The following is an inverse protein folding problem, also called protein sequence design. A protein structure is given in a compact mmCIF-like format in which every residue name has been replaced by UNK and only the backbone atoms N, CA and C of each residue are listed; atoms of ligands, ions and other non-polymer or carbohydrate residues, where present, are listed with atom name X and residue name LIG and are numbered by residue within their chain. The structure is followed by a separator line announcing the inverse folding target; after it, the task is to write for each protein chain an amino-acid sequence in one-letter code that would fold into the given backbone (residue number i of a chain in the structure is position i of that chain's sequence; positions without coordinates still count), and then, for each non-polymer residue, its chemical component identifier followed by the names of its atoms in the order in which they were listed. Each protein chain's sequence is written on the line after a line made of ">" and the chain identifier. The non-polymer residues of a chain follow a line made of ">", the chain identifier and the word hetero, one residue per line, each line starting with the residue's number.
data_IF_137445323563
#
_entry.id   IF_137445323563
#
_cell.length_a   1.000
_cell.length_b   1.000
_cell.length_c   1.000
_cell.angle_alpha   90.00
_cell.angle_beta   90.00
_cell.angle_gamma   90.00
#
_symmetry.space_group_name_H-M   'P 1'
#
loop_
_entity.id
_entity.type
_entity.pdbx_description
1 polymer ?
#
# COMPACT_ATOMS: atom_id res chain seq x y z
N UNK A 1 -9.27 -28.78 -14.01
CA UNK A 1 -9.49 -27.04 -12.88
C UNK A 1 -8.32 -27.14 -12.56
N UNK A 2 -7.71 -26.12 -12.62
CA UNK A 2 -6.22 -25.32 -11.77
C UNK A 2 -5.89 -25.35 -10.93
N UNK A 3 -5.33 -26.11 -10.47
CA UNK A 3 -4.34 -25.45 -9.19
C UNK A 3 -4.59 -24.69 -7.95
N UNK A 4 -5.68 -25.50 -6.95
CA UNK A 4 -5.49 -25.47 -5.63
C UNK A 4 -4.99 -25.97 -4.86
N UNK A 5 -3.54 -25.49 -4.49
CA UNK A 5 -2.65 -26.54 -3.50
C UNK A 5 -3.64 -26.06 -2.40
N UNK A 6 -4.47 -26.60 -1.60
CA UNK A 6 -4.83 -26.57 -0.48
C UNK A 6 -3.72 -27.28 0.91
N UNK A 7 -2.67 -26.60 1.32
CA UNK A 7 -1.84 -27.48 2.65
C UNK A 7 -2.50 -27.70 3.57
N UNK A 8 -2.58 -28.82 3.67
CA UNK A 8 -3.07 -29.78 4.52
C UNK A 8 -2.06 -29.91 6.05
N UNK A 9 -2.25 -30.18 7.37
CA UNK A 9 -1.74 -30.40 8.30
C UNK A 9 -0.40 -30.90 8.77
N UNK A 10 -0.51 -31.84 7.70
CA UNK A 10 0.98 -32.76 7.34
C UNK A 10 1.59 -32.60 6.16
N UNK A 11 1.79 -31.66 5.43
CA UNK A 11 2.83 -30.39 4.41
C UNK A 11 3.74 -30.09 5.34
N UNK A 12 5.05 -30.26 5.99
CA UNK A 12 5.98 -29.67 6.55
C UNK A 12 7.15 -28.73 5.80
N UNK A 13 5.63 -27.67 5.09
CA UNK A 13 6.08 -26.91 3.60
C UNK A 13 5.60 -25.38 4.36
N UNK A 14 5.24 -25.07 5.58
CA UNK A 14 4.69 -23.55 5.86
C UNK A 14 6.38 -23.27 6.33
N UNK A 15 7.53 -22.80 5.87
CA UNK A 15 8.73 -21.96 6.24
C UNK A 15 8.64 -20.51 6.64
N UNK A 16 7.44 -20.35 6.59
CA UNK A 16 7.14 -18.84 6.85
C UNK A 16 6.38 -18.20 7.05
N UNK A 17 5.77 -17.03 7.82
CA UNK A 17 4.58 -16.51 7.94
C UNK A 17 3.58 -16.64 6.95
N UNK A 18 4.64 -14.88 6.03
CA UNK A 18 3.80 -15.23 4.96
C UNK A 18 3.07 -15.80 3.58
N UNK A 19 3.23 -17.20 4.02
CA UNK A 19 2.58 -18.59 3.41
C UNK A 19 0.84 -18.61 3.95
N UNK A 20 0.71 -18.59 5.19
CA UNK A 20 -0.13 -18.29 6.27
C UNK A 20 -1.36 -17.22 5.65
N UNK A 21 -2.34 -17.67 4.99
CA UNK A 21 -3.32 -16.77 3.88
C UNK A 21 -4.42 -16.95 4.95
N UNK A 22 -4.49 -17.49 5.93
CA UNK A 22 -6.02 -17.61 6.74
C UNK A 22 -5.70 -17.17 8.33
N UNK A 23 -6.48 -16.25 8.93
CA UNK A 23 -6.56 -15.89 10.12
C UNK A 23 -6.11 -16.87 10.69
N UNK A 24 -7.52 -17.53 10.98
CA UNK A 24 -7.59 -19.03 12.12
C UNK A 24 -6.09 -19.44 11.98
N UNK A 25 -5.22 -19.71 11.17
CA UNK A 25 -3.93 -20.82 11.07
C UNK A 25 -2.93 -19.41 11.43
N UNK A 26 -2.98 -17.90 10.88
CA UNK A 26 -2.20 -16.83 11.31
C UNK A 26 -1.93 -16.82 12.97
N UNK A 27 -3.45 -17.12 14.06
CA UNK A 27 -3.32 -17.06 15.20
C UNK A 27 -3.06 -18.13 15.80
N UNK A 28 -2.48 -19.34 15.05
CA UNK A 28 -2.10 -20.60 15.81
C UNK A 28 -0.65 -21.08 15.19
N UNK A 29 0.36 -20.30 14.23
CA UNK A 29 1.38 -20.32 13.87
C UNK A 29 2.13 -20.92 14.94
N UNK A 30 2.53 -20.26 15.94
CA UNK A 30 3.58 -20.52 16.95
C UNK A 30 2.92 -22.44 17.08
N UNK A 31 1.72 -22.82 17.68
CA UNK A 31 1.36 -24.02 18.28
C UNK A 31 1.40 -25.09 17.06
N UNK A 32 0.90 -24.60 15.72
CA UNK A 32 0.61 -25.74 14.52
C UNK A 32 2.03 -26.10 13.44
N UNK A 33 2.60 -24.91 13.61
CA UNK A 33 3.71 -24.66 12.25
C UNK A 33 4.99 -24.34 13.23
N UNK A 34 5.02 -24.04 14.69
CA UNK A 34 6.50 -23.72 15.49
C UNK A 34 6.99 -22.14 14.99
N UNK A 35 6.06 -21.43 14.02
CA UNK A 35 6.43 -19.82 13.63
C UNK A 35 6.31 -18.79 14.57
N UNK A 36 7.15 -18.06 15.06
CA UNK A 36 7.16 -16.93 15.23
C UNK A 36 6.61 -15.85 14.53
N UNK A 37 5.34 -15.37 14.36
CA UNK A 37 4.86 -14.55 13.67
C UNK A 37 4.30 -13.00 14.64
N UNK A 38 4.65 -11.89 13.81
CA UNK A 38 3.94 -10.40 14.53
C UNK A 38 2.05 -11.01 14.79
N UNK A 39 1.63 -11.10 13.75
CA UNK A 39 0.07 -10.96 13.60
C UNK A 39 -0.49 -11.24 12.20
N UNK A 40 -1.88 -10.97 12.04
CA UNK A 40 -2.29 -11.20 10.69
C UNK A 40 -2.42 -9.75 10.14
N UNK A 41 -1.77 -9.59 8.63
CA UNK A 41 -1.76 -7.95 8.48
C UNK A 41 -2.73 -7.87 7.87
N UNK A 42 -3.48 -8.42 7.67
CA UNK A 42 -5.06 -8.58 6.13
C UNK A 42 -5.23 -9.74 5.15
N UNK A 43 -4.31 -10.14 4.56
CA UNK A 43 -4.19 -10.96 3.65
C UNK A 43 -3.32 -11.89 4.03
N UNK A 44 -2.30 -11.93 4.74
CA UNK A 44 -1.27 -12.73 5.22
C UNK A 44 -1.30 -12.73 6.58
N UNK A 45 -0.53 -13.71 7.19
CA UNK A 45 0.28 -13.51 8.67
C UNK A 45 1.80 -12.58 8.56
N UNK A 46 1.82 -11.69 9.24
CA UNK A 46 3.10 -11.15 8.78
C UNK A 46 4.19 -12.09 9.57
N UNK A 47 5.52 -11.62 8.99
CA UNK A 47 6.68 -12.24 9.73
C UNK A 47 7.59 -11.40 10.50
N UNK A 48 8.96 -11.75 11.13
CA UNK A 48 9.66 -10.89 11.93
C UNK A 48 10.57 -9.54 10.55
N UNK A 49 10.42 -10.22 9.42
CA UNK A 49 10.60 -8.77 8.53
C UNK A 49 10.00 -7.87 7.52
N UNK A 50 8.69 -8.12 8.08
CA UNK A 50 7.53 -8.08 7.30
C UNK A 50 7.76 -6.65 7.38
N UNK A 51 7.24 -5.94 5.86
CA UNK A 51 6.85 -4.17 6.00
C UNK A 51 5.66 -3.52 6.28
N UNK A 52 5.13 -2.55 5.99
CA UNK A 52 4.28 -1.84 6.59
C UNK A 52 3.34 -2.10 4.87
N UNK A 53 3.96 -2.48 3.69
CA UNK A 53 3.00 -2.65 2.62
C UNK A 53 2.36 -3.92 2.61
N UNK A 54 2.87 -5.31 3.48
CA UNK A 54 1.96 -6.31 3.46
C UNK A 54 0.99 -6.00 4.57
N UNK A 55 0.29 -4.69 5.28
CA UNK A 55 -0.59 -4.40 6.12
C UNK A 55 -1.89 -4.22 5.14
N UNK A 56 -2.45 -4.98 4.53
CA UNK A 56 -3.41 -5.06 3.49
C UNK A 56 -5.42 -4.32 4.12
N UNK A 57 -5.13 -3.75 4.93
CA UNK A 57 -6.19 -3.46 6.12
C UNK A 57 -6.28 -1.98 6.95
N UNK A 58 -7.15 -1.25 6.51
CA UNK A 58 -6.95 0.19 7.35
C UNK A 58 -6.60 0.16 8.99
N UNK A 59 -7.61 -0.54 9.65
CA UNK A 59 -7.63 -0.13 11.04
C UNK A 59 -6.33 -1.25 11.52
N UNK A 60 -5.61 -2.00 10.77
CA UNK A 60 -4.45 -2.69 11.09
C UNK A 60 -3.27 -1.85 10.82
N UNK A 61 -3.14 -0.81 9.65
CA UNK A 61 -2.59 0.08 9.31
C UNK A 61 -2.21 1.60 10.40
N UNK A 62 -3.24 1.61 11.03
CA UNK A 62 -3.57 2.58 11.61
C UNK A 62 -2.78 2.60 13.02
N UNK A 63 -2.89 1.26 13.23
CA UNK A 63 -2.24 0.77 14.70
C UNK A 63 -0.80 -0.18 14.55
N UNK A 64 -0.50 -0.10 13.03
CA UNK A 64 0.42 -0.95 12.93
C UNK A 64 1.66 -0.83 13.73
N UNK A 65 2.22 0.15 14.09
CA UNK A 65 3.61 0.10 15.04
C UNK A 65 3.27 -0.12 16.54
N UNK A 66 2.15 -0.29 16.77
CA UNK A 66 1.48 -0.69 17.79
C UNK A 66 1.52 -1.91 18.25
N UNK A 67 0.67 -3.13 17.14
CA UNK A 67 0.33 -4.20 17.06
C UNK A 67 1.24 -5.16 16.69
N UNK A 68 2.43 -4.38 15.93
CA UNK A 68 3.53 -5.65 14.74
C UNK A 68 4.62 -4.74 14.92
N UNK A 69 4.84 -3.20 15.48
CA UNK A 69 5.83 -2.58 15.77
C UNK A 69 6.80 -2.62 14.29
N UNK A 70 5.95 -2.36 13.45
CA UNK A 70 5.84 -1.64 11.77
C UNK A 70 5.33 -0.38 11.83
N UNK A 71 6.57 0.12 11.59
CA UNK A 71 6.30 1.86 11.51
C UNK A 71 5.48 1.90 9.58
N UNK A 72 4.71 2.80 10.13
CA UNK A 72 3.89 3.74 8.97
C UNK A 72 3.71 4.75 8.14
N UNK A 73 3.51 5.12 7.29
CA UNK A 73 3.10 6.97 6.72
C UNK A 73 1.67 7.02 7.03
N UNK A 74 1.09 5.53 7.00
CA UNK A 74 -0.68 5.50 7.42
C UNK A 74 -1.05 4.54 5.69
N UNK A 75 -2.60 4.53 5.95
CA UNK A 75 -2.72 4.36 4.57
C UNK A 75 -2.48 4.81 3.26
N UNK A 76 -2.69 4.06 2.09
CA UNK A 76 -2.41 4.03 0.95
C UNK A 76 -3.64 4.22 0.17
N UNK A 77 -4.90 3.37 0.43
CA UNK A 77 -5.82 3.34 -0.23
C UNK A 77 -6.49 1.50 -0.29
N UNK A 78 -5.44 0.84 -0.22
CA UNK A 78 -4.87 -0.59 -0.51
C UNK A 78 -4.55 -1.06 0.66
N UNK A 79 -3.00 -0.94 0.92
CA UNK A 79 -2.55 -1.11 1.83
C UNK A 79 -1.79 -0.12 2.68
N UNK A 80 -0.75 -0.24 3.52
CA UNK A 80 -0.35 0.84 4.24
C UNK A 80 0.93 1.23 3.56
N UNK A 81 1.45 2.12 3.68
CA UNK A 81 2.51 2.86 3.36
C UNK A 81 3.72 2.87 3.74
N UNK A 82 5.21 2.24 3.39
CA UNK A 82 6.46 2.28 4.32
C UNK A 82 6.67 4.09 4.60
N UNK A 83 7.45 3.97 5.76
CA UNK A 83 8.18 5.26 6.23
C UNK A 83 9.20 5.45 5.00
N UNK A 84 9.82 4.32 4.70
CA UNK A 84 11.12 4.80 3.90
C UNK A 84 10.41 4.43 1.89
N UNK A 85 11.09 4.94 0.90
CA UNK A 85 10.53 4.71 -0.15
C UNK A 85 8.98 4.78 -0.27
N UNK A 86 8.31 5.18 0.54
CA UNK A 86 6.62 5.78 -0.30
C UNK A 86 6.71 6.90 -1.50
N UNK A 87 5.68 6.08 -2.23
CA UNK A 87 5.76 7.02 -3.84
C UNK A 87 3.95 7.18 -4.04
N UNK A 88 3.71 7.98 -4.52
CA UNK A 88 2.65 8.83 -5.29
C UNK A 88 1.52 7.67 -5.61
N UNK A 89 2.62 6.70 -6.32
CA UNK A 89 1.62 5.20 -7.04
C UNK A 89 1.12 3.88 -6.03
N UNK A 90 1.70 4.36 -4.72
CA UNK A 90 1.45 3.48 -3.86
C UNK A 90 -0.51 4.09 -3.57
N UNK A 91 -0.64 5.29 -3.62
CA UNK A 91 -2.23 5.90 -3.16
C UNK A 91 -2.65 5.05 -4.10
N UNK A 92 -3.85 4.55 -4.18
CA UNK A 92 -4.80 3.83 -4.24
C UNK A 92 -6.11 4.32 -4.35
N UNK A 93 -6.47 5.82 -3.03
CA UNK A 93 -7.43 6.01 -3.05
C UNK A 93 -7.37 7.73 -3.50
N UNK A 94 -8.16 7.85 -4.47
CA UNK A 94 -8.73 9.40 -4.66
C UNK A 94 -8.29 10.12 -3.55
N UNK A 95 -9.32 10.54 -2.81
CA UNK A 95 -9.47 10.86 -1.75
C UNK A 95 -8.06 11.47 -0.59
N UNK A 96 -7.07 10.25 -0.76
CA UNK A 96 -6.08 10.27 -0.01
C UNK A 96 -4.78 10.86 -0.68
N UNK A 97 -4.82 10.59 -2.15
CA UNK A 97 -4.43 11.45 -3.05
C UNK A 97 -4.32 12.92 -2.89
N UNK A 98 -5.36 13.19 -3.10
CA UNK A 98 -5.92 14.83 -2.94
C UNK A 98 -5.74 15.36 -1.93
N UNK A 99 -4.94 14.85 -1.20
CA UNK A 99 -4.75 15.02 0.50
C UNK A 99 -3.29 14.65 0.91
N UNK A 100 -2.74 14.19 -0.09
CA UNK A 100 -1.27 13.11 0.30
C UNK A 100 -0.29 14.01 1.30
N UNK A 101 -0.55 15.43 0.86
CA UNK A 101 0.58 15.94 1.44
C UNK A 101 0.06 16.14 3.12
N UNK A 102 -0.79 16.55 3.69
CA UNK A 102 -1.50 16.40 4.66
C UNK A 102 -1.75 15.05 5.31
N UNK A 103 -2.15 14.12 4.65
CA UNK A 103 -1.98 13.30 5.21
C UNK A 103 -0.93 12.19 5.67
N UNK A 104 0.09 12.42 4.33
CA UNK A 104 1.03 11.13 4.45
C UNK A 104 2.31 11.97 4.48
N UNK A 105 2.65 13.16 3.82
CA UNK A 105 3.73 14.21 3.96
C UNK A 105 4.17 13.76 2.73
N UNK A 106 3.73 13.15 1.59
CA UNK A 106 4.31 13.10 0.08
C UNK A 106 3.60 14.02 -0.67
N UNK A 107 3.85 14.52 -1.62
CA UNK A 107 3.91 15.52 -2.68
C UNK A 107 3.23 14.80 -3.77
N UNK A 108 1.86 14.64 -3.95
CA UNK A 108 1.68 14.09 -5.87
C UNK A 108 0.84 15.10 -6.50
N UNK A 109 1.29 14.58 -7.67
CA UNK A 109 0.44 16.03 -8.50
C UNK A 109 -0.70 15.47 -9.30
N UNK A 110 -1.28 14.52 -9.33
CA UNK A 110 -2.41 14.41 -9.86
C UNK A 110 -2.88 13.06 -9.47
N UNK A 111 -4.49 12.30 -10.39
CA UNK A 111 -5.02 11.09 -10.02
C UNK A 111 -4.93 10.53 -11.56
N UNK A 112 -4.25 8.98 -11.63
CA UNK A 112 -4.87 8.51 -12.71
C UNK A 112 -6.00 7.89 -13.33
N UNK A 113 -6.83 7.97 -11.81
CA UNK A 113 -8.04 6.85 -12.14
C UNK A 113 -7.86 5.76 -11.01
N UNK A 114 -6.98 5.12 -11.01
CA UNK A 114 -6.75 4.14 -10.32
C UNK A 114 -5.48 4.40 -9.34
N UNK A 115 -4.26 5.29 -9.38
CA UNK A 115 -3.42 5.13 -7.99
C UNK A 115 -3.16 7.09 -9.04
N UNK A 116 -2.34 7.31 -7.51
CA UNK A 116 -1.75 8.84 -7.64
C UNK A 116 -0.56 9.01 -9.02
N UNK A 117 -0.33 10.27 -9.19
CA UNK A 117 0.89 10.45 -10.32
C UNK A 117 2.28 11.21 -9.23
N UNK A 118 2.88 10.69 -9.70
CA UNK A 118 4.55 11.25 -9.19
C UNK A 118 4.57 12.85 -10.12
N UNK A 119 5.82 13.34 -10.25
CA UNK A 119 6.43 14.14 -11.30
C UNK A 119 6.88 14.28 -12.32
N UNK A 120 7.41 12.41 -12.56
CA UNK A 120 7.39 12.08 -13.32
C UNK A 120 6.79 11.19 -14.09
N UNK A 121 5.38 11.28 -13.82
CA UNK A 121 4.08 10.74 -14.54
C UNK A 121 3.45 11.68 -15.83
N UNK A 122 3.70 11.49 -16.90
CA UNK A 122 3.32 12.31 -18.39
C UNK A 122 1.72 12.68 -17.99
N UNK A 123 1.47 13.46 -18.25
CA UNK A 123 0.69 15.07 -18.07
C UNK A 123 -0.88 14.05 -18.91
N UNK A 124 -0.78 13.23 -20.14
CA UNK A 124 -2.06 12.76 -20.61
C UNK A 124 -2.28 11.46 -19.39
N UNK A 125 -2.18 10.99 -18.44
CA UNK A 125 -2.10 10.21 -17.88
C UNK A 125 -3.26 10.71 -16.38
N UNK A 126 -3.03 12.21 -16.22
CA UNK A 126 -4.37 12.48 -15.46
C UNK A 126 -5.72 12.71 -16.06
N UNK A 127 -6.34 11.81 -15.35
CA UNK A 127 -8.14 11.51 -15.75
C UNK A 127 -8.79 12.60 -15.30
N UNK A 128 -8.17 12.81 -14.19
CA UNK A 128 -9.06 14.62 -13.22
C UNK A 128 -9.04 15.83 -14.25
N UNK A 129 -9.97 16.03 -14.65
CA UNK A 129 -10.25 17.16 -15.68
C UNK A 129 -9.67 18.79 -14.98
N UNK A 130 -9.87 18.93 -13.98
CA UNK A 130 -10.08 19.51 -12.93
C UNK A 130 -8.47 20.21 -12.68
N UNK A 131 -7.37 19.12 -12.39
CA UNK A 131 -5.93 18.71 -12.64
C UNK A 131 -5.50 19.11 -13.77
N UNK A 132 -6.01 18.32 -14.91
CA UNK A 132 -5.87 18.33 -16.14
C UNK A 132 -5.71 19.87 -17.06
N UNK A 133 -6.97 20.82 -16.47
CA UNK A 133 -7.03 22.37 -17.09
C UNK A 133 -5.96 23.04 -16.25
N UNK A 134 -6.29 22.78 -14.76
CA UNK A 134 -4.66 23.48 -13.81
C UNK A 134 -3.59 23.39 -14.68
N UNK A 135 -3.06 22.28 -14.83
CA UNK A 135 -1.65 21.71 -15.77
C UNK A 135 -1.74 22.35 -16.72
N UNK A 136 -2.80 22.45 -17.70
CA UNK A 136 -2.93 23.57 -19.20
C UNK A 136 -2.83 24.99 -18.48
N UNK A 137 -2.81 25.45 -17.69
CA UNK A 137 -3.25 27.08 -17.44
C UNK A 137 -1.83 27.19 -16.92
N UNK A 138 -0.72 26.58 -16.04
CA UNK A 138 0.63 26.91 -16.24
C UNK A 138 1.41 26.32 -16.97
N UNK A 139 0.93 25.29 -18.07
CA UNK A 139 1.62 25.67 -19.35
C UNK A 139 1.61 26.40 -20.39
N UNK A 140 0.29 27.01 -20.51
CA UNK A 140 0.02 28.50 -21.57
C UNK A 140 0.57 29.42 -20.86
N UNK A 141 0.96 29.71 -19.14
CA UNK A 141 1.38 31.12 -18.77
C UNK A 141 2.94 30.82 -18.90
N UNK A 142 3.51 29.54 -18.91
CA UNK A 142 5.06 29.14 -19.35
C UNK A 142 5.53 30.10 -20.93
N UNK A 143 4.47 29.63 -21.85
CA UNK A 143 4.83 29.93 -22.95
C UNK A 143 4.17 31.41 -23.86
N UNK A 144 3.76 31.74 -22.46
CA UNK A 144 2.97 33.51 -23.30
C UNK A 144 3.63 34.32 -22.62
N UNK A 145 5.37 33.68 -21.69
CA UNK A 145 6.44 34.38 -21.08
C UNK A 145 7.65 34.33 -21.72
N UNK A 146 7.32 33.41 -22.54
CA UNK A 146 9.30 33.39 -23.50
C UNK A 146 8.77 33.93 -24.62
N UNK A 147 9.63 35.01 -24.37
CA UNK A 147 9.87 36.03 -25.92
C UNK A 147 9.71 37.35 -25.55
#
# INVERSE_FOLDING_TARGET
>A
WTGSSCLGPEDNGTEFCSQITERSWCNKASSKFGLECRGWGGSACLGNASTAEEITTKHLCEKSLSLFGVPSLGWGGSQCLPVENATCSMITAKHICDQSYVKLGIRCWGWSGSECLGSESAANLISDPDICNHAKRRYKSKTVMGW
#
